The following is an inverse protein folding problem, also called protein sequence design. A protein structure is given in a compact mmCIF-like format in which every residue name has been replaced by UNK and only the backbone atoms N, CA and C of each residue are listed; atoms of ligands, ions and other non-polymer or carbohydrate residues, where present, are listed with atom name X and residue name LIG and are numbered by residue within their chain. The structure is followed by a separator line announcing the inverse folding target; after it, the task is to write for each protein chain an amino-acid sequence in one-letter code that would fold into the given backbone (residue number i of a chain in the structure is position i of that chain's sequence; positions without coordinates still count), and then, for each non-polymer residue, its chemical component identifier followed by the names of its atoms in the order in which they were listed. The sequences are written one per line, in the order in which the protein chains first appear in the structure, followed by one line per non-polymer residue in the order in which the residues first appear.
data_IF_213410535084
#
_entry.id   IF_213410535084
#
_cell.length_a   1.000
_cell.length_b   1.000
_cell.length_c   1.000
_cell.angle_alpha   90.00
_cell.angle_beta   90.00
_cell.angle_gamma   90.00
#
_symmetry.space_group_name_H-M   'P 1'
#
loop_
_entity.id
_entity.type
_entity.pdbx_description
1 polymer ?
#
# COMPACT_ATOMS: atom_id res chain seq x y z
N UNK A 1 -34.46 82.75 -43.60
CA UNK A 1 -32.93 82.17 -43.82
C UNK A 1 -33.10 80.73 -44.35
N UNK A 2 -33.71 80.02 -45.54
CA UNK A 2 -33.70 78.24 -45.23
C UNK A 2 -32.48 77.94 -45.17
N UNK A 3 -32.06 77.13 -44.17
CA UNK A 3 -30.70 76.66 -44.21
C UNK A 3 -30.90 75.47 -44.81
N UNK A 4 -30.21 74.67 -45.90
CA UNK A 4 -30.35 74.01 -46.74
C UNK A 4 -30.12 72.78 -46.03
N UNK A 5 -31.35 72.32 -45.29
CA UNK A 5 -31.62 70.92 -44.64
C UNK A 5 -30.83 69.26 -45.46
N UNK A 6 -30.10 69.14 -45.54
CA UNK A 6 -29.56 68.05 -46.50
C UNK A 6 -30.81 66.70 -46.17
N UNK A 7 -31.22 65.90 -47.15
CA UNK A 7 -32.37 65.62 -46.73
C UNK A 7 -32.02 64.59 -45.87
N UNK A 8 -33.33 64.00 -44.94
CA UNK A 8 -32.57 62.87 -43.71
C UNK A 8 -32.44 61.35 -44.78
N UNK A 9 -32.68 61.10 -45.67
CA UNK A 9 -32.41 59.81 -46.74
C UNK A 9 -31.19 59.86 -47.27
N UNK A 10 -30.20 61.08 -47.69
CA UNK A 10 -29.22 61.24 -48.09
C UNK A 10 -27.86 60.81 -47.41
N UNK A 11 -28.54 61.34 -46.02
CA UNK A 11 -27.29 60.99 -44.37
C UNK A 11 -27.47 59.64 -44.36
N UNK A 12 -28.55 58.96 -43.82
CA UNK A 12 -28.93 57.12 -43.81
C UNK A 12 -28.26 56.52 -44.96
N UNK A 13 -28.65 56.91 -45.74
CA UNK A 13 -28.08 56.24 -47.05
C UNK A 13 -26.55 56.41 -47.30
N UNK A 14 -25.55 57.43 -46.84
CA UNK A 14 -24.39 57.53 -46.63
C UNK A 14 -23.39 56.68 -45.66
N UNK A 15 -24.50 57.08 -44.46
CA UNK A 15 -23.99 56.11 -43.36
C UNK A 15 -24.03 54.49 -43.83
N UNK A 16 -25.04 54.06 -44.26
CA UNK A 16 -24.89 52.92 -44.66
C UNK A 16 -24.03 52.37 -45.99
N UNK A 17 -23.77 53.14 -46.64
CA UNK A 17 -22.85 52.74 -48.05
C UNK A 17 -21.72 52.69 -46.69
N UNK A 18 -21.01 53.71 -46.42
CA UNK A 18 -20.05 53.67 -45.70
C UNK A 18 -19.32 52.20 -45.05
N UNK A 19 -20.74 52.18 -44.69
CA UNK A 19 -20.81 50.92 -43.07
C UNK A 19 -20.15 49.28 -43.65
N UNK A 20 -21.23 49.18 -45.27
CA UNK A 20 -21.28 48.27 -46.35
C UNK A 20 -20.11 47.38 -46.11
N UNK A 21 -19.16 47.81 -46.44
CA UNK A 21 -17.88 47.13 -46.93
C UNK A 21 -17.35 46.27 -45.29
N UNK A 22 -17.28 47.02 -44.51
CA UNK A 22 -17.16 46.39 -43.07
C UNK A 22 -17.85 45.45 -42.39
N UNK A 23 -18.90 45.83 -42.69
CA UNK A 23 -19.94 44.69 -42.26
C UNK A 23 -19.70 43.48 -42.98
N UNK A 24 -19.68 43.69 -43.98
CA UNK A 24 -19.12 42.80 -45.17
C UNK A 24 -18.10 41.63 -44.27
N UNK A 25 -16.89 42.73 -44.31
CA UNK A 25 -15.12 41.64 -43.89
C UNK A 25 -15.75 40.67 -42.30
N UNK A 26 -16.79 41.69 -41.46
CA UNK A 26 -16.77 41.23 -40.24
C UNK A 26 -17.87 39.73 -40.40
N UNK A 27 -18.86 40.22 -41.51
CA UNK A 27 -19.89 39.12 -41.16
C UNK A 27 -18.64 37.93 -41.78
N UNK A 28 -18.24 37.84 -42.55
CA UNK A 28 -17.93 36.66 -43.50
C UNK A 28 -16.59 35.96 -42.76
N UNK A 29 -15.88 36.74 -41.64
CA UNK A 29 -14.84 36.54 -40.74
C UNK A 29 -15.48 35.65 -39.52
N UNK A 30 -16.55 35.71 -39.30
CA UNK A 30 -17.21 35.65 -38.14
C UNK A 30 -17.32 36.12 -36.97
N UNK A 31 -16.79 37.25 -37.29
CA UNK A 31 -15.86 38.22 -35.98
C UNK A 31 -17.41 39.21 -36.03
N UNK A 32 -18.46 38.47 -35.88
CA UNK A 32 -19.96 39.47 -35.75
C UNK A 32 -20.07 40.02 -33.97
N UNK A 33 -19.31 39.11 -33.43
CA UNK A 33 -18.85 40.11 -31.76
C UNK A 33 -17.40 40.36 -31.22
N UNK A 34 -17.06 40.99 -32.30
CA UNK A 34 -15.54 41.40 -32.45
C UNK A 34 -15.17 42.92 -31.64
N UNK A 35 -14.45 43.17 -31.19
CA UNK A 35 -14.66 44.19 -30.72
C UNK A 35 -14.18 45.58 -31.81
N UNK A 36 -13.68 45.31 -32.75
CA UNK A 36 -13.15 46.01 -34.12
C UNK A 36 -14.87 46.19 -34.28
N UNK A 37 -16.22 45.14 -34.25
CA UNK A 37 -17.60 45.42 -34.74
C UNK A 37 -18.08 46.19 -32.76
N UNK A 38 -18.00 46.60 -32.20
CA UNK A 38 -18.28 47.11 -31.13
C UNK A 38 -17.56 48.43 -31.21
N UNK A 39 -16.60 48.55 -31.74
CA UNK A 39 -15.96 50.03 -32.20
C UNK A 39 -16.33 50.65 -32.94
N UNK A 40 -16.66 49.84 -34.25
CA UNK A 40 -18.04 50.60 -35.50
C UNK A 40 -19.27 51.07 -35.45
N UNK A 41 -19.93 50.13 -33.90
CA UNK A 41 -21.27 50.38 -33.71
C UNK A 41 -21.20 51.72 -32.91
N UNK A 42 -20.25 51.44 -31.84
CA UNK A 42 -19.91 52.81 -30.81
C UNK A 42 -19.61 54.85 -32.17
N UNK A 43 -19.08 54.30 -33.60
CA UNK A 43 -18.99 55.02 -34.15
C UNK A 43 -19.99 55.54 -34.72
N UNK A 44 -20.82 54.69 -35.38
CA UNK A 44 -22.06 55.34 -35.84
C UNK A 44 -23.07 55.65 -34.88
N UNK A 45 -23.30 55.11 -33.67
CA UNK A 45 -23.93 55.51 -32.25
C UNK A 45 -23.98 57.29 -32.21
N UNK A 46 -22.56 57.23 -32.16
CA UNK A 46 -22.09 58.66 -32.04
C UNK A 46 -22.19 59.82 -33.22
N UNK A 47 -21.69 59.03 -34.22
CA UNK A 47 -22.33 59.83 -35.53
C UNK A 47 -23.79 60.40 -35.66
N UNK A 48 -24.88 59.36 -35.23
CA UNK A 48 -26.31 59.27 -35.49
C UNK A 48 -26.50 60.21 -34.16
N UNK A 49 -25.96 60.60 -33.60
CA UNK A 49 -26.30 61.52 -32.16
C UNK A 49 -26.02 62.79 -32.73
N UNK A 50 -24.68 62.84 -32.98
CA UNK A 50 -24.18 64.10 -33.49
C UNK A 50 -24.64 64.84 -34.65
N UNK A 51 -25.54 64.08 -35.30
CA UNK A 51 -26.05 64.27 -36.57
C UNK A 51 -27.47 64.96 -36.18
N UNK A 52 -27.91 64.45 -35.10
CA UNK A 52 -28.99 64.43 -34.35
C UNK A 52 -29.22 65.82 -33.68
N UNK A 53 -28.30 66.02 -33.20
CA UNK A 53 -28.11 67.27 -32.51
C UNK A 53 -27.96 68.91 -33.32
N UNK A 54 -26.75 68.47 -34.95
CA UNK A 54 -26.69 69.45 -35.68
C UNK A 54 -28.07 69.78 -36.27
N UNK A 55 -28.69 68.95 -36.55
CA UNK A 55 -30.18 69.00 -37.32
C UNK A 55 -31.18 68.97 -36.74
N UNK A 56 -31.57 68.99 -35.15
CA UNK A 56 -32.01 69.62 -34.34
C UNK A 56 -33.40 68.26 -34.50
N UNK A 57 -33.16 66.87 -34.81
CA UNK A 57 -33.89 65.98 -35.36
C UNK A 57 -34.23 64.95 -33.95
N UNK A 58 -35.15 64.76 -33.59
CA UNK A 58 -35.22 63.83 -32.51
C UNK A 58 -35.36 62.41 -32.28
N UNK A 59 -35.67 62.18 -33.71
CA UNK A 59 -35.53 60.89 -34.18
C UNK A 59 -34.19 59.84 -34.13
N UNK A 60 -33.43 61.01 -35.06
CA UNK A 60 -31.64 60.69 -35.03
C UNK A 60 -30.98 60.39 -33.91
N UNK A 61 -31.63 61.65 -32.49
CA UNK A 61 -31.00 61.24 -31.65
C UNK A 61 -32.08 60.17 -30.96
N UNK A 62 -32.78 59.56 -30.76
CA UNK A 62 -33.14 58.72 -30.30
C UNK A 62 -32.22 57.42 -30.94
N UNK A 63 -32.58 57.33 -32.16
CA UNK A 63 -31.68 56.13 -32.68
C UNK A 63 -30.52 56.16 -32.41
N UNK A 64 -29.51 57.40 -32.23
CA UNK A 64 -28.48 57.01 -31.59
C UNK A 64 -28.22 56.90 -30.28
N UNK A 65 -28.99 57.14 -29.32
CA UNK A 65 -28.95 56.70 -28.09
C UNK A 65 -29.32 54.74 -27.70
N UNK A 66 -29.95 54.75 -28.70
CA UNK A 66 -30.77 53.27 -28.78
C UNK A 66 -29.50 52.12 -28.97
N UNK A 67 -28.79 53.00 -30.06
CA UNK A 67 -27.50 52.29 -30.87
C UNK A 67 -26.44 52.10 -29.80
N UNK A 68 -26.18 53.30 -28.91
CA UNK A 68 -25.19 53.21 -27.57
C UNK A 68 -25.30 52.04 -27.04
N UNK A 69 -27.29 52.26 -26.21
CA UNK A 69 -27.61 51.37 -25.27
C UNK A 69 -27.30 50.02 -25.92
N UNK A 70 -27.79 49.65 -26.99
CA UNK A 70 -27.10 48.00 -27.35
C UNK A 70 -26.06 47.49 -27.60
N UNK A 71 -25.10 48.68 -27.51
CA UNK A 71 -23.47 48.45 -28.18
C UNK A 71 -23.16 48.18 -26.55
N UNK A 72 -23.35 49.18 -25.84
CA UNK A 72 -22.98 48.75 -24.24
C UNK A 72 -22.93 47.31 -23.85
N UNK A 73 -24.64 46.78 -24.32
CA UNK A 73 -25.41 45.54 -23.56
C UNK A 73 -24.76 44.62 -24.24
N UNK A 74 -24.20 44.59 -25.45
CA UNK A 74 -23.41 43.89 -26.19
C UNK A 74 -22.01 43.77 -25.37
N UNK A 75 -21.23 44.50 -25.13
CA UNK A 75 -19.96 44.54 -25.01
C UNK A 75 -19.99 44.05 -23.31
N UNK A 76 -21.12 44.53 -22.54
CA UNK A 76 -21.45 43.86 -21.55
C UNK A 76 -21.14 42.13 -21.10
N UNK A 77 -22.32 42.04 -22.67
CA UNK A 77 -22.53 40.06 -22.36
C UNK A 77 -21.35 39.31 -23.12
N UNK A 78 -20.26 40.17 -23.72
CA UNK A 78 -19.32 39.48 -24.37
C UNK A 78 -18.85 39.63 -23.23
N UNK A 79 -18.13 40.76 -22.28
CA UNK A 79 -17.61 40.37 -21.04
C UNK A 79 -17.88 39.21 -20.09
N UNK A 80 -19.04 39.23 -20.21
CA UNK A 80 -19.71 38.29 -19.14
C UNK A 80 -19.72 36.65 -19.56
N UNK A 81 -19.40 36.00 -20.85
CA UNK A 81 -19.39 35.22 -21.44
C UNK A 81 -17.84 34.77 -21.32
N UNK A 82 -16.71 35.58 -21.66
CA UNK A 82 -15.45 35.69 -21.80
C UNK A 82 -14.63 35.35 -20.09
N UNK A 83 -15.76 36.00 -18.89
CA UNK A 83 -15.19 35.55 -17.72
C UNK A 83 -15.91 34.01 -17.45
N UNK A 84 -17.22 33.48 -18.25
CA UNK A 84 -17.45 32.33 -17.96
C UNK A 84 -16.70 31.63 -18.27
N UNK A 85 -16.37 31.49 -19.62
CA UNK A 85 -15.52 30.84 -20.17
C UNK A 85 -14.05 30.40 -19.62
N UNK A 86 -13.93 31.65 -18.91
CA UNK A 86 -12.24 31.36 -18.10
C UNK A 86 -12.66 30.83 -16.83
N UNK A 87 -13.85 31.03 -15.84
CA UNK A 87 -14.39 30.38 -15.08
C UNK A 87 -14.27 28.90 -14.97
N UNK A 88 -14.53 28.67 -16.62
CA UNK A 88 -14.95 27.15 -16.63
C UNK A 88 -13.47 26.34 -16.58
N UNK A 89 -12.92 27.15 -17.54
CA UNK A 89 -10.92 26.97 -17.77
C UNK A 89 -10.94 26.66 -16.72
N UNK A 90 -10.71 27.35 -15.58
CA UNK A 90 -9.62 27.19 -14.55
C UNK A 90 -10.67 25.76 -13.45
N UNK A 91 -12.17 26.15 -13.31
CA UNK A 91 -12.66 24.74 -13.05
C UNK A 91 -12.42 23.23 -13.50
N UNK A 92 -12.27 23.36 -14.48
CA UNK A 92 -11.83 22.45 -15.31
C UNK A 92 -9.95 21.63 -15.05
N UNK A 93 -9.70 22.82 -15.52
CA UNK A 93 -7.79 22.85 -14.89
C UNK A 93 -7.95 22.39 -13.35
N UNK A 94 -8.94 22.72 -12.33
CA UNK A 94 -8.73 22.00 -10.95
C UNK A 94 -9.10 20.86 -10.86
N UNK A 95 -10.17 20.80 -11.76
CA UNK A 95 -11.17 19.22 -11.59
C UNK A 95 -9.88 18.19 -12.32
N UNK A 96 -9.12 18.69 -12.91
CA UNK A 96 -7.92 17.59 -14.03
C UNK A 96 -6.75 17.63 -12.80
N UNK A 97 -6.47 18.54 -12.12
CA UNK A 97 -5.90 17.97 -11.21
C UNK A 97 -5.84 17.18 -9.67
N UNK A 98 -7.04 18.08 -9.47
CA UNK A 98 -7.58 16.64 -8.09
C UNK A 98 -7.74 15.41 -8.53
N UNK A 99 -8.10 15.16 -10.20
CA UNK A 99 -8.20 13.64 -10.59
C UNK A 99 -6.82 13.25 -10.47
N UNK A 100 -5.81 13.99 -10.98
CA UNK A 100 -4.25 12.81 -10.80
C UNK A 100 -3.85 13.23 -9.85
N UNK A 101 -3.98 13.69 -8.75
CA UNK A 101 -3.70 13.62 -7.18
C UNK A 101 -4.15 12.88 -6.91
N UNK A 102 -5.71 12.43 -6.93
CA UNK A 102 -6.54 11.25 -6.26
C UNK A 102 -6.00 9.73 -6.99
N UNK A 103 -5.48 9.77 -8.67
CA UNK A 103 -5.24 8.64 -8.91
C UNK A 103 -3.76 8.40 -8.51
N UNK A 104 -2.63 9.17 -8.10
CA UNK A 104 -1.37 9.09 -7.58
C UNK A 104 -1.48 8.69 -5.92
N UNK A 105 -2.35 9.14 -5.53
CA UNK A 105 -2.66 8.92 -3.98
C UNK A 105 -2.86 7.69 -3.80
N UNK A 106 -4.11 7.29 -4.62
CA UNK A 106 -4.43 5.37 -4.67
C UNK A 106 -3.45 4.77 -5.40
N UNK A 107 -2.35 5.48 -6.33
CA UNK A 107 -1.32 4.53 -6.73
C UNK A 107 -0.48 4.41 -5.71
N UNK A 108 0.10 5.13 -5.02
CA UNK A 108 0.96 5.09 -3.92
C UNK A 108 0.67 4.38 -2.67
N UNK A 109 -0.83 4.45 -2.26
CA UNK A 109 -1.26 3.82 -1.43
C UNK A 109 -1.37 2.31 -1.51
N UNK A 110 -1.58 1.59 -3.13
CA UNK A 110 -1.94 -0.26 -3.83
C UNK A 110 -0.31 -0.27 -3.18
N UNK A 111 1.02 0.87 -3.71
CA UNK A 111 2.38 -0.01 -3.65
C UNK A 111 2.95 -0.25 -2.60
N UNK A 112 2.17 0.97 -1.50
CA UNK A 112 2.55 0.58 -0.26
C UNK A 112 1.83 -0.62 0.97
N UNK A 113 0.71 -0.90 0.65
CA UNK A 113 0.28 -2.15 1.03
C UNK A 113 0.23 -3.37 0.21
N UNK A 114 0.72 -3.53 -0.75
CA UNK A 114 1.80 -4.46 -1.48
C UNK A 114 3.26 -4.54 -1.19
N UNK A 115 3.58 -3.84 -0.60
CA UNK A 115 4.97 -3.69 0.44
C UNK A 115 4.72 -4.36 1.66
N UNK A 116 4.10 -3.75 2.53
CA UNK A 116 3.51 -4.69 3.54
C UNK A 116 3.33 -6.40 3.25
N UNK A 117 2.33 -6.04 2.39
CA UNK A 117 1.53 -7.82 2.38
C UNK A 117 2.89 -8.51 2.22
N UNK A 118 3.95 -8.46 1.26
CA UNK A 118 5.19 -8.47 0.88
C UNK A 118 6.17 -9.05 2.01
N UNK A 119 6.37 -7.77 2.71
CA UNK A 119 7.17 -8.04 4.26
C UNK A 119 6.48 -9.15 5.33
N UNK A 120 5.31 -8.90 5.56
CA UNK A 120 4.53 -9.77 6.34
C UNK A 120 5.00 -10.97 5.86
N UNK A 121 4.54 -11.07 4.99
CA UNK A 121 4.62 -12.59 4.23
C UNK A 121 6.05 -13.03 4.11
N UNK A 122 7.27 -12.29 4.13
CA UNK A 122 8.62 -12.78 4.20
C UNK A 122 9.20 -12.56 5.72
N UNK A 123 8.45 -12.47 7.08
CA UNK A 123 8.50 -12.04 8.19
C UNK A 123 7.78 -13.89 8.67
N UNK A 124 6.44 -13.71 7.96
CA UNK A 124 5.88 -15.30 8.25
C UNK A 124 7.07 -16.33 8.04
N UNK A 125 7.23 -16.21 6.63
CA UNK A 125 8.30 -17.50 6.41
C UNK A 125 9.72 -17.66 7.16
N UNK A 126 9.82 -16.74 7.47
CA UNK A 126 11.33 -16.56 8.30
C UNK A 126 11.00 -16.99 9.85
N UNK A 127 9.79 -16.77 10.43
CA UNK A 127 9.61 -17.29 11.58
C UNK A 127 9.39 -18.77 11.67
N UNK A 128 8.90 -19.13 10.63
CA UNK A 128 8.31 -20.90 9.94
C UNK A 128 9.20 -21.36 10.29
N UNK A 129 10.02 -20.81 9.40
CA UNK A 129 11.78 -21.61 9.20
C UNK A 129 12.31 -21.76 10.89
N UNK A 130 12.45 -20.41 11.27
CA UNK A 130 12.94 -20.88 12.60
C UNK A 130 12.71 -21.59 13.69
N UNK A 131 11.21 -21.54 13.72
CA UNK A 131 10.41 -22.72 14.54
C UNK A 131 10.98 -23.84 14.20
N UNK A 132 10.99 -24.29 12.98
CA UNK A 132 11.40 -25.42 12.44
C UNK A 132 12.64 -25.94 12.71
N UNK A 133 13.43 -24.86 12.29
CA UNK A 133 14.84 -25.41 13.04
C UNK A 133 15.48 -25.58 14.37
N UNK A 134 14.53 -24.23 15.31
CA UNK A 134 14.45 -24.68 16.14
C UNK A 134 13.78 -26.13 17.26
N UNK A 135 12.88 -26.87 16.25
CA UNK A 135 12.21 -27.83 16.55
C UNK A 135 13.30 -29.25 16.27
N UNK A 136 13.47 -29.24 15.13
CA UNK A 136 15.04 -29.72 14.75
C UNK A 136 16.06 -30.42 15.62
N UNK A 137 16.44 -28.82 15.88
CA UNK A 137 17.59 -29.01 16.95
C UNK A 137 16.94 -29.50 18.25
N UNK A 138 15.48 -29.15 18.85
CA UNK A 138 15.34 -29.80 19.80
C UNK A 138 15.74 -31.61 19.76
N UNK A 139 14.43 -31.73 19.14
CA UNK A 139 14.54 -33.14 18.97
C UNK A 139 15.59 -33.69 18.64
N UNK A 140 16.80 -33.46 18.12
CA UNK A 140 18.03 -33.86 17.77
C UNK A 140 18.98 -34.06 19.34
N UNK A 141 18.63 -32.73 20.03
CA UNK A 141 19.03 -32.90 21.25
C UNK A 141 18.73 -33.64 22.23
N UNK A 142 17.02 -34.14 22.42
CA UNK A 142 16.46 -34.95 23.09
C UNK A 142 16.63 -36.20 22.53
N UNK A 143 16.86 -36.64 21.90
CA UNK A 143 17.19 -37.94 21.22
C UNK A 143 18.86 -38.39 21.75
N UNK A 144 19.71 -37.21 21.57
CA UNK A 144 20.79 -37.78 22.02
C UNK A 144 20.89 -37.93 23.50
N UNK A 145 20.01 -37.14 24.05
CA UNK A 145 19.76 -37.20 25.65
C UNK A 145 19.70 -38.51 26.30
N UNK A 146 18.28 -39.10 25.41
CA UNK A 146 18.00 -40.45 25.44
C UNK A 146 18.81 -41.03 25.14
N UNK A 147 19.95 -41.45 23.84
CA UNK A 147 20.66 -42.37 24.06
C UNK A 147 21.34 -42.59 25.12
N UNK A 148 22.18 -41.65 25.17
CA UNK A 148 22.87 -40.77 26.77
C UNK A 148 22.34 -41.83 27.71
N UNK A 149 21.57 -41.55 28.55
CA UNK A 149 20.42 -42.05 29.54
C UNK A 149 20.56 -43.51 29.53
N UNK A 150 20.28 -44.02 28.15
CA UNK A 150 19.73 -45.70 27.45
C UNK A 150 21.14 -46.48 27.95
N UNK A 151 22.27 -45.45 27.18
CA UNK A 151 23.69 -46.17 27.48
C UNK A 151 24.37 -46.83 28.87
N UNK A 152 24.03 -45.40 29.61
CA UNK A 152 24.00 -45.08 31.36
C UNK A 152 23.30 -46.09 32.09
N UNK A 153 22.26 -46.32 31.70
CA UNK A 153 20.98 -47.67 32.68
C UNK A 153 21.70 -48.84 32.17
N UNK A 154 22.17 -49.04 30.39
CA UNK A 154 22.81 -50.45 30.52
C UNK A 154 24.25 -50.50 30.98
N UNK A 155 24.84 -49.66 30.80
CA UNK A 155 26.11 -49.56 32.03
C UNK A 155 26.07 -50.20 33.44
N UNK A 156 24.39 -49.38 33.97
CA UNK A 156 24.59 -49.74 35.17
C UNK A 156 23.78 -51.33 35.39
N UNK A 157 22.79 -51.54 34.89
CA UNK A 157 22.40 -53.04 34.82
C UNK A 157 23.15 -54.20 34.48
N UNK A 158 24.34 -53.68 33.51
CA UNK A 158 25.79 -54.86 33.55
C UNK A 158 26.25 -55.11 34.61
N UNK A 159 27.10 -53.68 35.43
CA UNK A 159 27.59 -53.39 36.61
C UNK A 159 26.47 -54.53 37.94
N UNK A 160 25.56 -54.12 37.64
CA UNK A 160 24.79 -54.18 38.90
C UNK A 160 24.52 -56.62 38.15
N UNK A 161 24.71 -56.65 37.30
CA UNK A 161 24.93 -58.01 37.37
C UNK A 161 26.46 -58.97 37.42
N UNK A 162 27.22 -58.00 36.74
CA UNK A 162 28.58 -58.54 37.40
C UNK A 162 28.57 -58.44 39.19
N UNK A 163 28.17 -57.65 39.65
CA UNK A 163 28.14 -58.05 40.98
C UNK A 163 27.37 -58.96 42.00
N UNK A 164 26.19 -59.67 41.01
CA UNK A 164 25.65 -60.30 41.51
C UNK A 164 25.93 -61.85 41.12
N UNK A 165 26.48 -61.47 40.19
CA UNK A 165 27.58 -62.99 39.91
C UNK A 165 28.71 -63.23 40.63
N UNK A 166 29.62 -61.93 40.80
CA UNK A 166 30.48 -62.72 41.78
C UNK A 166 30.23 -62.29 43.20
N UNK A 167 28.99 -62.15 43.83
CA UNK A 167 28.70 -62.43 44.84
C UNK A 167 28.60 -64.28 44.93
N UNK A 168 27.48 -64.09 44.07
CA UNK A 168 26.98 -65.99 43.44
C UNK A 168 28.29 -66.92 43.69
N UNK A 169 29.76 -66.50 43.18
CA UNK A 169 30.61 -67.28 43.01
C UNK A 169 31.51 -67.22 44.40
N UNK A 170 31.56 -66.03 45.09
CA UNK A 170 31.78 -66.31 46.87
C UNK A 170 31.00 -67.04 47.67
N UNK A 171 30.11 -67.18 47.23
CA UNK A 171 28.78 -67.72 48.06
C UNK A 171 29.39 -68.96 48.09
N UNK A 172 29.07 -70.15 46.40
CA UNK A 172 29.56 -70.79 45.75
C UNK A 172 30.94 -71.49 46.40
N UNK A 173 31.93 -70.81 46.44
CA UNK A 173 33.19 -70.60 47.20
C UNK A 173 33.68 -71.09 48.59
N UNK A 174 32.69 -70.51 49.04
CA UNK A 174 32.59 -70.68 50.91
C UNK A 174 31.57 -71.61 51.13
N UNK A 175 30.82 -71.99 50.36
CA UNK A 175 30.11 -73.42 50.47
C UNK A 175 31.07 -74.25 50.13
N UNK A 176 31.73 -74.59 48.72
CA UNK A 176 32.70 -75.59 48.96
C UNK A 176 34.00 -75.93 49.54
N UNK A 177 34.20 -74.22 50.41
CA UNK A 177 35.00 -74.54 51.45
C UNK A 177 34.33 -75.35 52.50
N UNK A 178 33.39 -74.66 53.22
CA UNK A 178 32.22 -75.51 54.36
C UNK A 178 32.22 -77.08 54.00
N UNK A 179 32.31 -77.41 53.02
CA UNK A 179 31.79 -78.67 52.32
C UNK A 179 33.04 -79.24 52.61
N UNK A 180 34.41 -78.93 52.30
CA UNK A 180 35.61 -79.29 52.63
C UNK A 180 36.31 -79.83 54.37
N UNK A 181 35.60 -78.57 54.47
CA UNK A 181 35.93 -78.33 55.92
C UNK A 181 34.94 -79.72 56.79
N UNK A 182 33.38 -79.79 56.69
CA UNK A 182 33.30 -80.40 57.02
C UNK A 182 33.45 -82.41 56.64
N UNK A 183 33.96 -82.74 55.43
CA UNK A 183 34.49 -83.84 55.61
C UNK A 183 35.56 -84.12 55.66
N UNK A 184 36.86 -83.22 56.10
CA UNK A 184 38.15 -83.44 56.63
C UNK A 184 37.16 -83.54 58.28
N UNK A 185 36.28 -82.74 58.62
CA UNK A 185 35.83 -83.21 60.13
C UNK A 185 35.17 -84.84 60.15
N UNK A 186 34.45 -85.17 59.75
CA UNK A 186 33.59 -86.52 59.41
C UNK A 186 35.09 -87.51 59.35
N UNK A 187 36.10 -87.44 58.48
CA UNK A 187 37.30 -87.56 58.33
C UNK A 187 38.37 -88.53 59.29
N UNK A 188 38.76 -87.26 60.27
CA UNK A 188 38.97 -87.26 61.32
C UNK A 188 38.24 -87.35 62.25
N UNK A 189 36.84 -87.38 62.83
CA UNK A 189 36.26 -88.23 63.61
C UNK A 189 36.09 -90.01 62.83
N UNK A 190 35.98 -90.18 61.65
CA UNK A 190 35.83 -91.81 61.91
C UNK A 190 37.45 -92.25 61.61
N UNK A 191 38.43 -91.42 61.91
CA UNK A 191 39.97 -91.80 62.13
C UNK A 191 40.04 -92.13 63.59
N UNK A 192 39.72 -91.00 64.27
CA UNK A 192 39.63 -90.84 65.97
C UNK A 192 39.00 -92.30 66.24
N UNK A 193 37.86 -93.01 65.48
CA UNK A 193 36.56 -93.63 66.01
C UNK A 193 37.55 -95.10 65.40
N UNK A 194 38.29 -95.13 64.30
CA UNK A 194 38.90 -96.26 64.18
C UNK A 194 40.53 -96.55 65.07
N UNK A 195 41.13 -95.17 65.76
CA UNK A 195 42.32 -95.32 66.79
C UNK A 195 41.43 -95.70 67.75
N UNK A 196 40.57 -95.31 68.44
CA UNK A 196 39.77 -95.73 69.86
C UNK A 196 39.33 -97.39 69.80
N UNK A 197 39.08 -97.84 68.54
CA UNK A 197 38.74 -99.54 68.47
C UNK A 197 39.77 -100.22 68.10
N UNK A 198 41.01 -99.53 67.92
CA UNK A 198 42.24 -100.28 68.31
C UNK A 198 42.73 -100.10 69.14
N UNK A 199 42.58 -99.12 70.25
CA UNK A 199 43.15 -99.46 71.08
C UNK A 199 42.09 -100.37 72.24
N UNK A 200 40.94 -100.70 71.56
CA UNK A 200 40.06 -101.45 72.61
C UNK A 200 40.50 -102.99 72.31
N UNK A 201 40.96 -103.32 70.99
CA UNK A 201 41.30 -104.70 70.77
C UNK A 201 42.64 -104.88 70.58
N UNK A 202 43.58 -104.05 70.53
CA UNK A 202 45.01 -104.79 70.99
C UNK A 202 45.39 -104.42 72.66
N UNK A 203 44.68 -104.75 73.61
CA UNK A 203 44.73 -104.52 75.12
C UNK A 203 44.34 -105.98 75.79
#
# INVERSE_FOLDING_TARGET
MTMHALPKSVFEGSLRLARAPFDAVLTVAGATDSSAKLALDRAEAGARRAAGILFDDDDLKRHGNQAEAATEERERARQLREEAERRRQEADEKLAREEREAVEREAKAKKEAKAERERARRARKAAEAGADETAKTRKRVTAKEADAAAAQNAKRAKSAQLKKLEAREESLAAQEEAGRAKREAENLRAAAAKAKEARKNGG
#
